data_IF_659392751127
#
_entry.id   IF_659392751127
#
_cell.length_a   1.000
_cell.length_b   1.000
_cell.length_c   1.000
_cell.angle_alpha   90.00
_cell.angle_beta   90.00
_cell.angle_gamma   90.00
#
_symmetry.space_group_name_H-M   'P 1'
#
loop_
_entity.id
_entity.type
_entity.pdbx_description
1 polymer ?
#
# COMPACT_ATOMS: atom_id res chain seq x y z
N UNK A 1 10.33 17.34 -11.28
CA UNK A 1 9.30 16.31 -11.54
C UNK A 1 8.50 16.51 -10.30
N UNK A 2 6.87 15.67 -10.20
CA UNK A 2 6.51 15.18 -9.62
C UNK A 2 5.94 14.95 -8.17
N UNK A 3 6.19 16.15 -7.31
CA UNK A 3 5.58 15.91 -6.22
C UNK A 3 3.59 15.72 -5.97
N UNK A 4 3.29 16.28 -6.76
CA UNK A 4 1.52 16.20 -7.11
C UNK A 4 1.14 15.14 -8.04
N UNK A 5 2.63 14.43 -8.61
CA UNK A 5 1.46 12.84 -9.32
C UNK A 5 2.06 11.73 -8.33
N UNK A 6 3.15 11.62 -7.66
CA UNK A 6 3.16 10.64 -6.56
C UNK A 6 2.20 10.69 -5.59
N UNK A 7 2.01 11.41 -4.84
CA UNK A 7 1.14 11.64 -4.16
C UNK A 7 -0.12 11.29 -4.64
N UNK A 8 -0.75 11.68 -6.16
CA UNK A 8 -1.75 11.15 -7.05
C UNK A 8 -1.87 9.76 -7.10
N UNK A 9 -0.68 9.08 -7.26
CA UNK A 9 -0.42 8.14 -7.79
C UNK A 9 -0.46 6.94 -6.09
N UNK A 10 0.00 7.10 -5.47
CA UNK A 10 0.03 6.79 -3.85
C UNK A 10 -2.09 6.67 -3.81
N UNK A 11 -2.67 7.83 -3.76
CA UNK A 11 -3.86 7.73 -3.70
C UNK A 11 -4.54 6.62 -4.65
N UNK A 12 -4.48 6.75 -5.85
CA UNK A 12 -4.92 6.11 -6.94
C UNK A 12 -4.59 4.26 -6.46
N UNK A 13 -3.17 4.03 -6.28
CA UNK A 13 -2.97 2.35 -6.08
C UNK A 13 -4.08 2.16 -4.40
N UNK A 14 -3.85 3.07 -3.66
CA UNK A 14 -4.54 1.99 -2.35
C UNK A 14 -6.03 2.30 -2.61
N UNK A 15 -6.85 3.14 -3.26
CA UNK A 15 -8.06 2.92 -3.67
C UNK A 15 -8.28 1.64 -4.49
N UNK A 16 -7.71 1.69 -5.47
CA UNK A 16 -7.84 0.61 -6.53
C UNK A 16 -7.55 -1.01 -5.66
N UNK A 17 -6.41 -1.05 -4.70
CA UNK A 17 -6.23 -2.33 -4.00
C UNK A 17 -7.47 -2.55 -3.45
N UNK A 18 -8.06 -1.42 -2.36
CA UNK A 18 -9.24 -1.66 -1.46
C UNK A 18 -10.50 -1.95 -2.21
N UNK A 19 -10.85 -1.20 -3.64
CA UNK A 19 -12.19 -1.84 -4.13
C UNK A 19 -11.77 -2.86 -4.97
N UNK A 20 -10.71 -3.34 -5.27
CA UNK A 20 -10.53 -4.43 -5.33
C UNK A 20 -11.50 -5.87 -3.93
N UNK A 21 -11.23 -5.38 -3.09
CA UNK A 21 -11.29 -6.60 -2.06
C UNK A 21 -12.87 -6.47 -1.63
N UNK A 22 -13.12 -5.15 -1.81
CA UNK A 22 -14.92 -4.24 -1.37
C UNK A 22 -16.08 -4.61 -2.74
N UNK A 23 -15.42 -5.29 -3.76
CA UNK A 23 -16.58 -4.94 -5.04
C UNK A 23 -17.75 -5.96 -4.83
N UNK A 24 -18.34 -5.44 -4.75
CA UNK A 24 -19.99 -6.15 -4.41
C UNK A 24 -20.65 -6.25 -3.26
N UNK A 25 -19.79 -5.23 -2.14
CA UNK A 25 -19.81 -4.95 -0.52
C UNK A 25 -20.46 -4.03 -0.65
N UNK A 26 -21.15 -3.22 0.49
CA UNK A 26 -21.05 -1.58 0.81
C UNK A 26 -19.59 -1.63 1.86
N UNK A 27 -19.60 -0.19 1.16
CA UNK A 27 -18.27 0.10 1.28
C UNK A 27 -18.27 1.16 2.70
N UNK A 28 -17.41 0.54 3.93
CA UNK A 28 -17.89 1.10 5.05
C UNK A 28 -16.24 2.12 5.09
N UNK A 29 -15.63 3.04 4.18
CA UNK A 29 -14.68 3.82 4.57
C UNK A 29 -13.91 3.97 3.62
N UNK A 30 -12.77 4.97 3.40
CA UNK A 30 -12.10 5.35 2.60
C UNK A 30 -10.77 5.08 2.68
N UNK A 31 -9.56 4.29 1.46
CA UNK A 31 -8.50 4.08 1.39
C UNK A 31 -7.29 4.76 2.04
N UNK A 32 -7.78 6.51 1.34
CA UNK A 32 -7.29 7.99 1.88
C UNK A 32 -7.71 8.40 2.94
N UNK A 33 -8.71 8.33 3.42
CA UNK A 33 -9.27 9.19 4.17
C UNK A 33 -9.28 8.77 5.75
N UNK A 34 -8.80 7.27 5.88
CA UNK A 34 -8.80 6.41 6.70
C UNK A 34 -7.58 6.03 6.84
N UNK A 35 -6.49 6.34 6.51
CA UNK A 35 -5.22 6.15 6.27
C UNK A 35 -4.24 6.60 7.90
N UNK A 36 -5.00 6.97 8.86
CA UNK A 36 -4.64 7.20 10.03
C UNK A 36 -3.44 8.30 9.78
N UNK A 37 -3.26 8.86 9.08
CA UNK A 37 -2.67 9.95 8.46
C UNK A 37 -2.16 10.49 7.19
N UNK A 38 -1.63 11.95 6.92
CA UNK A 38 -1.46 12.13 5.73
C UNK A 38 -0.93 11.76 4.68
N UNK A 39 -1.13 11.61 3.54
CA UNK A 39 -0.58 10.76 1.97
C UNK A 39 1.09 11.49 1.93
N UNK A 40 1.10 13.01 2.48
CA UNK A 40 2.76 13.09 2.54
C UNK A 40 3.33 12.55 4.08
N UNK A 41 2.72 12.16 4.62
CA UNK A 41 3.42 11.49 6.29
C UNK A 41 3.51 10.03 5.71
N UNK A 42 2.44 9.56 5.12
CA UNK A 42 2.50 8.44 4.43
C UNK A 42 3.85 7.79 3.11
N UNK A 43 3.90 8.61 2.52
CA UNK A 43 5.36 9.14 1.48
C UNK A 43 6.67 8.75 2.17
N UNK A 44 6.60 9.68 3.59
CA UNK A 44 7.90 9.64 4.28
C UNK A 44 8.42 8.70 5.34
N UNK A 45 7.30 7.69 5.76
CA UNK A 45 6.79 6.47 6.41
C UNK A 45 7.26 5.69 5.70
N UNK A 46 6.97 5.46 4.40
CA UNK A 46 7.52 4.48 3.30
C UNK A 46 8.59 4.13 2.89
N UNK A 47 9.29 5.83 2.81
CA UNK A 47 11.25 6.09 2.28
C UNK A 47 11.95 5.83 3.57
N UNK A 48 11.52 5.52 4.72
CA UNK A 48 12.32 5.20 5.86
C UNK A 48 12.26 3.65 6.08
N UNK A 49 11.60 2.92 5.51
CA UNK A 49 11.64 1.73 5.11
C UNK A 49 11.96 1.23 3.65
N UNK A 50 12.85 2.01 2.91
CA UNK A 50 12.88 1.39 1.71
C UNK A 50 14.44 0.65 1.75
N UNK A 51 14.69 -0.53 0.80
CA UNK A 51 15.99 -0.93 0.76
C UNK A 51 16.16 -1.88 -0.41
N UNK A 52 16.98 -2.14 -0.74
CA UNK A 52 17.79 -2.67 -1.62
C UNK A 52 17.23 -4.08 -2.30
N UNK A 53 17.44 -4.43 -3.67
CA UNK A 53 16.33 -5.58 -3.94
C UNK A 53 17.10 -7.01 -4.09
N UNK A 54 17.29 -7.70 -2.92
CA UNK A 54 18.34 -8.62 -2.19
C UNK A 54 19.11 -9.46 -3.73
N UNK A 55 18.39 -9.65 -4.68
CA UNK A 55 18.69 -10.72 -6.34
C UNK A 55 19.48 -9.58 -7.14
N UNK A 56 18.87 -8.09 -7.58
CA UNK A 56 19.51 -7.24 -8.23
C UNK A 56 20.75 -6.19 -7.43
N UNK A 57 20.53 -5.90 -6.43
CA UNK A 57 20.98 -4.90 -5.84
C UNK A 57 20.28 -3.65 -6.14
N UNK A 58 19.56 -3.43 -6.63
CA UNK A 58 18.54 -2.25 -6.94
C UNK A 58 18.00 -1.28 -5.80
N UNK A 59 18.20 -0.39 -5.54
CA UNK A 59 17.55 0.71 -4.29
C UNK A 59 16.14 1.07 -4.77
N UNK A 60 15.32 1.09 -3.51
CA UNK A 60 13.87 1.38 -4.27
C UNK A 60 13.77 3.18 -3.93
N UNK A 61 13.51 3.53 -4.87
CA UNK A 61 13.19 4.95 -5.37
C UNK A 61 11.83 5.12 -5.39
N UNK A 62 11.52 6.73 -5.78
CA UNK A 62 10.02 7.16 -6.05
C UNK A 62 10.40 6.79 -7.71
N UNK A 63 11.22 6.98 -8.60
CA UNK A 63 11.81 6.50 -9.33
C UNK A 63 10.93 5.70 -9.93
N UNK A 64 11.42 4.26 -9.76
CA UNK A 64 10.97 2.77 -9.62
C UNK A 64 9.38 2.41 -8.76
N UNK A 65 8.65 3.35 -8.31
CA UNK A 65 7.47 3.16 -8.00
C UNK A 65 6.79 2.65 -8.92
N UNK A 66 6.15 1.48 -9.20
CA UNK A 66 4.76 0.39 -9.95
C UNK A 66 5.00 -0.26 -10.48
N UNK A 67 4.95 -0.62 -11.59
CA UNK A 67 4.74 -2.35 -12.26
C UNK A 67 5.85 -3.05 -12.07
N UNK A 68 7.22 -2.39 -12.37
CA UNK A 68 8.36 -3.23 -12.77
C UNK A 68 9.00 -2.86 -11.55
N UNK A 69 8.84 -2.08 -10.36
CA UNK A 69 9.81 -1.60 -9.34
C UNK A 69 8.96 -2.32 -7.74
N UNK A 70 8.94 -1.69 -7.27
CA UNK A 70 8.89 -1.74 -5.56
C UNK A 70 6.86 -1.14 -6.19
N UNK A 71 5.70 -1.71 -4.52
CA UNK A 71 4.74 -1.42 -4.65
C UNK A 71 4.67 -0.91 -3.49
N UNK A 72 3.28 -0.24 -3.25
CA UNK A 72 3.13 -0.30 -1.47
C UNK A 72 1.85 -1.67 -1.54
N UNK A 73 2.70 -2.23 -0.61
CA UNK A 73 2.09 -3.24 -0.06
C UNK A 73 1.17 -3.69 1.69
N UNK A 74 0.41 -3.94 1.69
CA UNK A 74 -0.56 -4.40 3.44
C UNK A 74 0.47 -5.36 3.99
N UNK A 75 1.15 -5.18 5.27
CA UNK A 75 2.07 -5.58 6.17
C UNK A 75 1.01 -7.25 6.22
N UNK A 76 -0.45 -6.91 6.98
CA UNK A 76 -1.02 -7.25 7.17
C UNK A 76 -2.35 -7.84 6.20
N UNK A 77 -2.78 -8.67 5.11
CA UNK A 77 -3.36 -8.61 3.90
C UNK A 77 -4.58 -8.21 4.07
N UNK A 78 -5.11 -7.39 3.29
CA UNK A 78 -6.77 -6.78 3.72
C UNK A 78 -7.69 -8.14 3.52
N UNK A 79 -7.65 -9.09 2.92
CA UNK A 79 -8.17 -10.39 3.24
C UNK A 79 -8.42 -10.93 4.52
N UNK A 80 -7.54 -10.42 4.44
CA UNK A 80 -7.67 -11.07 6.93
C UNK A 80 -8.01 -10.11 7.53
N UNK A 81 -9.12 -9.57 6.92
CA UNK A 81 -9.64 -8.55 7.60
C UNK A 81 -11.62 -8.47 7.69
N UNK A 82 -12.20 -8.70 8.44
CA UNK A 82 -13.41 -8.09 7.78
C UNK A 82 -13.73 -6.36 7.43
N UNK A 83 -13.71 -5.91 5.94
CA UNK A 83 -13.91 -4.64 5.27
C UNK A 83 -15.15 -4.06 5.52
N UNK A 84 -16.25 -5.21 5.81
CA UNK A 84 -17.45 -4.72 6.00
C UNK A 84 -17.61 -3.87 7.97
N UNK A 85 -16.87 -4.29 8.86
CA UNK A 85 -16.48 -4.06 9.38
C UNK A 85 -16.01 -2.59 9.79
N UNK A 86 -16.05 -1.61 10.78
CA UNK A 86 -15.39 -0.25 10.52
C UNK A 86 -14.78 0.06 10.93
N UNK A 87 -14.15 -0.71 12.51
CA UNK A 87 -12.70 -0.50 13.20
C UNK A 87 -11.98 -1.71 12.59
N UNK A 88 -12.25 -3.09 12.28
CA UNK A 88 -11.27 -3.85 11.25
C UNK A 88 -11.08 -2.37 9.70
N UNK A 89 -11.84 -1.93 9.17
CA UNK A 89 -11.79 -1.39 8.18
C UNK A 89 -10.26 -0.09 7.80
N UNK A 90 -10.43 0.43 9.12
CA UNK A 90 -9.67 1.23 9.56
C UNK A 90 -8.15 0.65 10.03
N UNK A 91 -8.34 -0.44 10.95
CA UNK A 91 -7.12 -0.94 10.99
C UNK A 91 -6.02 -1.73 9.52
N UNK A 92 -7.01 -2.52 8.51
CA UNK A 92 -6.70 -2.27 7.43
C UNK A 92 -5.79 -0.85 6.66
N UNK A 93 -6.60 -0.48 6.17
CA UNK A 93 -6.22 0.90 5.75
C UNK A 93 -5.36 1.75 6.35
N UNK A 94 -4.74 2.06 7.80
CA UNK A 94 -3.52 2.68 8.88
C UNK A 94 -2.41 2.39 8.12
N UNK A 95 -2.15 3.08 7.73
CA UNK A 95 -0.46 3.70 7.14
C UNK A 95 0.74 2.49 8.09
N UNK A 96 0.45 2.25 9.34
CA UNK A 96 1.69 1.64 9.95
C UNK A 96 1.15 0.16 9.40
N UNK A 97 0.00 -0.40 9.12
CA UNK A 97 -0.30 -1.40 8.12
C UNK A 97 0.45 -1.73 6.47
N UNK A 98 1.05 -0.29 6.17
CA UNK A 98 1.35 -0.30 4.89
C UNK A 98 2.71 -0.67 4.67
N UNK A 99 3.48 -1.20 3.40
CA UNK A 99 5.24 -1.28 3.79
C UNK A 99 5.39 -1.37 2.04
N UNK A 100 6.77 -0.83 2.14
CA UNK A 100 6.75 -0.90 0.59
C UNK A 100 7.52 -2.24 0.00
N UNK A 101 7.39 -2.85 -0.76
CA UNK A 101 7.80 -4.52 -1.35
C UNK A 101 7.77 -4.45 -2.96
N UNK A 102 8.98 -5.13 -3.30
CA UNK A 102 9.38 -5.38 -4.90
C UNK A 102 8.21 -5.97 -5.28
N UNK A 103 7.75 -5.57 -7.03
CA UNK A 103 6.53 -6.45 -7.24
C UNK A 103 6.71 -7.78 -7.03
N UNK A 104 8.06 -8.50 -7.39
CA UNK A 104 8.34 -9.47 -7.50
C UNK A 104 7.54 -10.64 -6.35
N UNK A 105 8.50 -9.49 -5.19
CA UNK A 105 8.29 -10.50 -3.52
C UNK A 105 6.93 -10.06 -3.54
N UNK A 106 6.17 -8.96 -3.79
CA UNK A 106 4.39 -8.99 -3.56
C UNK A 106 4.20 -10.41 -4.34
N UNK A 107 4.33 -10.53 -5.34
CA UNK A 107 3.93 -11.51 -6.23
C UNK A 107 4.21 -12.84 -5.70
N UNK A 108 4.79 -13.16 -4.96
CA UNK A 108 5.61 -14.48 -4.51
C UNK A 108 4.98 -14.55 -3.11
N UNK A 109 4.34 -13.27 -2.43
CA UNK A 109 4.14 -13.50 -1.25
C UNK A 109 2.18 -13.48 -1.42
N UNK A 110 1.78 -13.50 -2.26
CA UNK A 110 0.67 -13.43 -2.41
C UNK A 110 -0.40 -13.02 -1.52
N UNK A 111 -1.00 -14.27 -0.76
CA UNK A 111 -2.02 -13.76 0.48
C UNK A 111 -1.89 -13.87 1.78
N UNK A 112 -0.09 -14.25 1.86
CA UNK A 112 0.42 -15.06 2.85
C UNK A 112 1.33 -13.70 3.74
N UNK A 113 1.05 -13.96 5.13
CA UNK A 113 1.47 -12.90 6.02
C UNK A 113 3.05 -13.25 6.11
N UNK A 114 4.07 -12.36 5.77
CA UNK A 114 5.73 -12.32 6.07
C UNK A 114 5.97 -12.16 7.32
#
# INVERSE_FOLDING_TARGET
MAKNDIQFRIKRNLRARVNRCVRGMVKNGSAVKDLGCTVEKLKKYLEKQFYSNSKTGESMTWENYGLYGWHIDHVKPLISFDLSDREQFLKACNYTNLQPLWAQDNLAKGHKIL
#
